data_IF_732495664683
#
_entry.id   IF_732495664683
#
_cell.length_a   1.000
_cell.length_b   1.000
_cell.length_c   1.000
_cell.angle_alpha   90.00
_cell.angle_beta   90.00
_cell.angle_gamma   90.00
#
_symmetry.space_group_name_H-M   'P 1'
#
loop_
_entity.id
_entity.type
_entity.pdbx_description
1 polymer ?
#
# COMPACT_ATOMS: atom_id res chain seq x y z
N UNK A 1 -6.25 25.11 24.00
CA UNK A 1 -5.13 24.19 23.31
C UNK A 1 -5.49 22.75 24.06
N UNK A 2 -6.57 22.04 24.05
CA UNK A 2 -7.16 21.95 22.69
C UNK A 2 -8.42 21.49 23.28
N UNK A 3 -9.76 21.75 23.43
CA UNK A 3 -11.14 21.04 23.67
C UNK A 3 -11.68 20.31 22.41
N UNK A 4 -11.12 20.93 20.78
CA UNK A 4 -11.20 20.86 20.00
C UNK A 4 -10.63 19.42 19.23
N UNK A 5 -9.44 19.06 20.15
CA UNK A 5 -8.87 17.54 19.36
C UNK A 5 -9.37 16.16 20.87
N UNK A 6 -9.96 16.85 22.00
CA UNK A 6 -10.81 15.63 22.48
C UNK A 6 -12.40 15.19 21.39
N UNK A 7 -12.70 16.34 20.81
CA UNK A 7 -14.22 16.19 20.55
C UNK A 7 -13.95 15.31 18.91
N UNK A 8 -12.78 15.45 18.25
CA UNK A 8 -12.09 14.64 17.06
C UNK A 8 -12.01 13.37 17.45
N UNK A 9 -11.03 13.18 18.59
CA UNK A 9 -11.18 11.30 18.91
C UNK A 9 -12.21 10.83 19.51
N UNK A 10 -13.58 11.55 20.11
CA UNK A 10 -14.76 11.21 20.33
C UNK A 10 -15.56 11.00 19.18
N UNK A 11 -15.84 11.78 18.33
CA UNK A 11 -16.64 11.66 16.88
C UNK A 11 -15.71 10.01 16.75
N UNK A 12 -14.55 9.83 16.82
CA UNK A 12 -13.70 8.83 15.84
C UNK A 12 -14.53 7.47 16.65
N UNK A 13 -14.19 7.28 17.93
CA UNK A 13 -15.01 5.89 18.87
C UNK A 13 -16.32 5.96 18.79
N UNK A 14 -16.91 6.98 18.65
CA UNK A 14 -18.59 6.70 18.19
C UNK A 14 -18.90 6.17 16.87
N UNK A 15 -18.11 6.45 16.16
CA UNK A 15 -17.86 6.52 14.70
C UNK A 15 -17.71 4.29 14.57
N UNK A 16 -16.24 3.92 15.30
CA UNK A 16 -16.35 2.58 15.56
C UNK A 16 -17.20 2.16 16.02
N UNK A 17 -17.93 2.80 17.34
CA UNK A 17 -18.73 1.65 18.11
C UNK A 17 -19.80 1.11 17.43
N UNK A 18 -20.65 2.68 16.55
CA UNK A 18 -21.33 2.37 15.74
C UNK A 18 -21.01 1.27 14.06
N UNK A 19 -19.80 1.42 13.96
CA UNK A 19 -19.32 0.43 12.93
C UNK A 19 -19.69 -0.77 13.16
N UNK A 20 -19.05 -0.98 14.71
CA UNK A 20 -19.08 -2.64 15.21
C UNK A 20 -20.47 -3.24 15.47
N UNK A 21 -21.09 -2.45 15.88
CA UNK A 21 -22.66 -2.61 16.49
C UNK A 21 -23.77 -2.97 15.14
N UNK A 22 -23.54 -2.19 13.53
CA UNK A 22 -23.55 -2.61 12.45
C UNK A 22 -22.96 -3.75 12.03
N UNK A 23 -21.73 -4.85 12.46
CA UNK A 23 -20.99 -5.58 11.66
C UNK A 23 -21.88 -6.55 12.71
N UNK A 24 -22.03 -6.38 14.19
CA UNK A 24 -23.00 -7.59 15.09
C UNK A 24 -24.09 -7.70 14.44
N UNK A 25 -24.84 -7.37 13.76
CA UNK A 25 -26.31 -6.62 12.99
C UNK A 25 -26.45 -7.76 11.79
N UNK A 26 -25.10 -7.11 11.04
CA UNK A 26 -25.29 -8.27 9.18
C UNK A 26 -24.38 -9.68 9.95
N UNK A 27 -23.61 -9.80 10.94
CA UNK A 27 -23.61 -11.34 10.85
C UNK A 27 -24.69 -12.21 11.33
N UNK A 28 -26.01 -11.57 12.17
CA UNK A 28 -26.96 -12.01 12.27
C UNK A 28 -27.98 -12.19 11.07
N UNK A 29 -28.09 -10.94 9.87
CA UNK A 29 -28.95 -11.22 8.88
C UNK A 29 -28.14 -11.57 7.42
N UNK A 30 -27.18 -12.31 7.47
CA UNK A 30 -26.37 -13.03 6.49
C UNK A 30 -26.95 -14.33 5.31
N UNK A 31 -28.05 -14.11 5.55
CA UNK A 31 -28.80 -15.33 4.28
C UNK A 31 -30.17 -14.03 3.86
N UNK A 32 -29.33 -13.08 2.96
CA UNK A 32 -30.29 -12.34 2.04
C UNK A 32 -30.28 -13.37 0.39
N UNK A 33 -31.12 -12.35 -0.34
CA UNK A 33 -31.88 -13.14 -1.04
C UNK A 33 -31.15 -12.82 -2.55
N UNK A 34 -29.87 -11.92 -2.23
CA UNK A 34 -29.24 -11.71 -3.08
C UNK A 34 -27.60 -13.10 -3.04
N UNK A 35 -27.30 -13.58 -1.82
CA UNK A 35 -26.59 -14.27 -1.92
C UNK A 35 -27.00 -15.46 -2.55
N UNK A 36 -28.46 -16.00 -2.53
CA UNK A 36 -29.56 -17.39 -3.05
C UNK A 36 -29.13 -16.76 -4.34
N UNK A 37 -29.12 -15.47 -4.92
CA UNK A 37 -29.52 -15.01 -6.45
C UNK A 37 -27.98 -15.48 -6.98
N UNK A 38 -27.08 -14.79 -5.83
CA UNK A 38 -25.40 -14.97 -6.89
C UNK A 38 -25.05 -16.44 -6.09
N UNK A 39 -25.43 -17.14 -5.97
CA UNK A 39 -25.26 -18.13 -5.83
C UNK A 39 -25.97 -19.92 -6.32
N UNK A 40 -26.91 -19.14 -7.05
CA UNK A 40 -28.05 -20.08 -7.80
C UNK A 40 -27.68 -20.37 -9.08
N UNK A 41 -27.42 -21.85 -9.38
CA UNK A 41 -26.58 -22.70 -10.45
C UNK A 41 -25.61 -22.68 -10.31
N UNK A 42 -24.24 -21.93 -9.01
CA UNK A 42 -22.77 -22.98 -9.03
C UNK A 42 -23.16 -24.16 -8.11
N UNK A 43 -22.55 -25.10 -8.88
CA UNK A 43 -22.43 -26.42 -8.43
C UNK A 43 -21.21 -26.41 -7.27
N UNK A 44 -20.23 -25.65 -7.46
CA UNK A 44 -18.87 -25.91 -6.73
C UNK A 44 -18.05 -27.02 -7.45
N UNK A 45 -18.10 -27.63 -8.31
CA UNK A 45 -17.53 -28.77 -9.34
C UNK A 45 -16.16 -28.13 -9.29
N UNK A 46 -15.08 -29.12 -8.89
CA UNK A 46 -13.40 -29.09 -8.72
C UNK A 46 -13.21 -28.47 -10.62
N UNK A 47 -14.13 -28.81 -11.54
CA UNK A 47 -14.01 -28.00 -13.10
C UNK A 47 -13.83 -26.74 -12.93
N UNK A 48 -15.24 -26.35 -11.97
CA UNK A 48 -15.65 -24.75 -12.64
C UNK A 48 -14.64 -23.82 -11.49
N UNK A 49 -13.94 -24.99 -10.16
CA UNK A 49 -12.78 -24.11 -9.40
C UNK A 49 -11.18 -23.79 -10.71
N UNK A 50 -11.68 -25.22 -10.95
CA UNK A 50 -9.93 -24.73 -11.93
C UNK A 50 -10.10 -23.98 -12.74
N UNK A 51 -11.29 -23.76 -13.25
CA UNK A 51 -11.45 -22.70 -14.45
C UNK A 51 -11.32 -21.34 -14.10
N UNK A 52 -11.95 -21.08 -13.03
CA UNK A 52 -11.75 -19.91 -12.32
C UNK A 52 -10.72 -19.54 -12.21
N UNK A 53 -9.72 -20.46 -11.33
CA UNK A 53 -8.46 -19.85 -11.06
C UNK A 53 -7.55 -19.77 -12.07
N UNK A 54 -7.85 -20.56 -13.08
CA UNK A 54 -7.11 -20.45 -14.55
C UNK A 54 -7.51 -18.65 -14.79
N UNK A 55 -8.47 -17.89 -14.97
CA UNK A 55 -8.77 -16.99 -15.33
C UNK A 55 -8.65 -15.36 -14.38
N UNK A 56 -8.40 -16.25 -13.03
CA UNK A 56 -7.87 -15.47 -12.09
C UNK A 56 -6.42 -15.23 -12.34
N UNK A 57 -6.02 -16.15 -12.60
CA UNK A 57 -4.08 -15.88 -12.65
C UNK A 57 -4.17 -14.91 -13.63
N UNK A 58 -4.86 -15.23 -15.40
CA UNK A 58 -4.22 -14.51 -16.26
C UNK A 58 -4.65 -13.26 -16.31
N UNK A 59 -5.86 -13.33 -15.39
CA UNK A 59 -6.27 -11.63 -14.97
C UNK A 59 -4.74 -11.05 -14.06
N UNK A 60 -4.68 -11.49 -13.08
CA UNK A 60 -3.18 -11.38 -12.44
C UNK A 60 -2.39 -11.18 -12.99
N UNK A 61 -1.85 -11.71 -14.19
CA UNK A 61 -0.93 -11.18 -14.71
C UNK A 61 -0.63 -10.00 -15.56
N UNK A 62 -2.33 -9.84 -16.03
CA UNK A 62 -2.30 -8.65 -17.14
C UNK A 62 -2.89 -7.47 -16.15
N UNK A 63 -3.26 -7.53 -15.02
CA UNK A 63 -3.20 -6.96 -13.63
C UNK A 63 -1.82 -6.20 -13.63
N UNK A 64 -1.09 -6.97 -12.89
CA UNK A 64 0.58 -6.46 -12.61
C UNK A 64 1.24 -6.03 -13.82
N UNK A 65 1.11 -6.03 -14.87
CA UNK A 65 1.70 -5.51 -16.39
C UNK A 65 0.80 -4.17 -16.27
N UNK A 66 -0.63 -3.74 -16.17
CA UNK A 66 -0.91 -2.96 -16.07
C UNK A 66 -0.74 -1.84 -15.11
N UNK A 67 -0.60 -2.39 -13.65
CA UNK A 67 -0.43 -1.38 -12.85
C UNK A 67 1.40 -1.23 -12.70
N UNK A 68 1.87 -1.67 -13.19
CA UNK A 68 3.46 -1.23 -13.50
C UNK A 68 3.55 -0.22 -14.35
N UNK A 69 3.06 -0.14 -15.92
CA UNK A 69 2.44 0.26 -16.70
C UNK A 69 2.43 2.02 -16.33
N UNK A 70 1.28 2.10 -15.74
CA UNK A 70 0.07 3.16 -14.77
C UNK A 70 1.46 3.69 -13.99
N UNK A 71 1.32 3.03 -13.27
CA UNK A 71 2.57 3.96 -11.94
C UNK A 71 3.91 4.41 -12.51
N UNK A 72 3.99 3.61 -13.57
CA UNK A 72 5.49 4.47 -14.22
C UNK A 72 5.05 5.86 -14.52
N UNK A 73 4.25 5.76 -15.89
CA UNK A 73 3.62 6.82 -16.19
C UNK A 73 3.21 7.92 -15.82
N UNK A 74 2.41 7.56 -14.73
CA UNK A 74 2.05 8.77 -13.63
C UNK A 74 3.26 9.18 -12.84
N UNK A 75 4.34 8.66 -12.64
CA UNK A 75 5.13 9.04 -11.83
C UNK A 75 6.11 9.97 -13.14
N UNK A 76 6.29 9.87 -13.99
CA UNK A 76 6.75 10.65 -14.78
C UNK A 76 5.81 11.67 -15.49
N UNK A 77 4.54 11.41 -15.81
CA UNK A 77 3.84 12.83 -15.35
C UNK A 77 3.68 13.68 -14.40
N UNK A 78 3.61 12.96 -13.20
CA UNK A 78 3.10 14.00 -12.16
C UNK A 78 4.37 14.64 -10.98
N UNK A 79 5.59 13.63 -11.17
CA UNK A 79 6.98 13.76 -10.54
C UNK A 79 7.87 14.55 -11.13
N UNK A 80 8.30 13.22 -12.37
CA UNK A 80 9.60 13.63 -12.69
C UNK A 80 9.41 15.33 -13.92
N UNK A 81 7.80 15.79 -14.08
CA UNK A 81 7.49 16.82 -15.20
C UNK A 81 7.72 18.04 -14.26
N UNK A 82 7.60 18.16 -13.17
CA UNK A 82 7.92 19.13 -12.31
C UNK A 82 9.34 19.38 -12.46
N UNK A 83 10.27 18.89 -12.92
CA UNK A 83 11.70 19.59 -12.87
C UNK A 83 12.20 18.51 -13.95
N UNK A 84 12.32 19.35 -15.49
CA UNK A 84 12.50 18.99 -16.78
C UNK A 84 13.64 18.44 -16.67
N UNK A 85 14.76 19.04 -16.35
CA UNK A 85 16.61 18.80 -15.43
C UNK A 85 16.87 17.51 -14.73
N UNK A 86 16.15 16.63 -14.14
CA UNK A 86 16.20 16.29 -13.52
C UNK A 86 15.81 14.37 -14.24
N UNK A 87 16.70 14.13 -14.63
CA UNK A 87 16.39 12.46 -15.23
C UNK A 87 16.60 11.30 -14.58
N UNK A 88 16.07 10.26 -14.70
CA UNK A 88 16.23 9.18 -14.22
C UNK A 88 15.50 7.76 -14.76
N UNK A 89 15.86 6.89 -15.20
CA UNK A 89 15.07 5.76 -15.83
C UNK A 89 14.85 4.75 -14.85
N UNK A 90 15.02 4.67 -13.67
CA UNK A 90 15.10 4.10 -12.61
C UNK A 90 13.64 4.56 -11.94
N UNK A 91 13.61 5.95 -11.62
CA UNK A 91 12.89 6.28 -10.89
C UNK A 91 10.98 5.13 -11.31
N UNK A 92 11.10 5.04 -12.03
CA UNK A 92 9.83 4.65 -12.89
C UNK A 92 9.51 3.22 -12.02
N UNK A 93 10.12 2.53 -12.31
CA UNK A 93 10.86 1.15 -11.71
C UNK A 93 10.53 1.59 -9.78
N UNK A 94 11.03 2.21 -8.89
CA UNK A 94 11.13 2.75 -8.01
C UNK A 94 9.81 3.38 -7.39
N UNK A 95 8.88 3.71 -8.19
CA UNK A 95 7.76 3.95 -7.99
C UNK A 95 6.81 3.04 -7.73
N UNK A 96 6.40 2.14 -8.86
CA UNK A 96 5.88 0.69 -8.82
C UNK A 96 6.46 0.09 -7.24
N UNK A 97 7.76 0.31 -7.01
CA UNK A 97 8.09 -0.77 -6.31
C UNK A 97 7.66 0.11 -4.61
N UNK A 98 7.54 1.59 -5.01
CA UNK A 98 7.29 1.88 -3.23
C UNK A 98 6.08 1.49 -3.42
N UNK A 99 4.77 1.53 -4.45
CA UNK A 99 3.61 1.50 -4.62
C UNK A 99 2.80 -0.01 -3.64
N UNK A 100 3.73 -0.31 -3.93
CA UNK A 100 3.47 -1.88 -3.47
C UNK A 100 4.27 -2.11 -2.04
N UNK A 101 5.21 -1.20 -2.23
CA UNK A 101 5.69 -1.95 -0.70
C UNK A 101 4.69 -1.28 0.26
N UNK A 102 4.32 0.21 0.25
CA UNK A 102 2.98 0.57 0.82
C UNK A 102 1.44 0.24 0.87
N UNK A 103 1.67 -0.68 -0.37
CA UNK A 103 0.29 -1.41 -0.32
C UNK A 103 0.23 -2.32 0.56
N UNK A 104 1.64 -3.32 0.61
CA UNK A 104 1.52 -4.19 1.58
C UNK A 104 1.53 -3.49 3.20
N UNK A 105 2.14 -2.97 3.33
CA UNK A 105 2.07 -1.96 4.84
C UNK A 105 0.52 -1.61 4.83
N UNK A 106 -0.30 -1.24 4.24
CA UNK A 106 -1.54 -0.51 4.45
C UNK A 106 -2.19 -2.15 4.21
N UNK A 107 -1.72 -3.19 3.94
CA UNK A 107 -2.61 -4.21 4.26
C UNK A 107 -2.13 -5.28 5.73
N UNK A 108 -1.37 -4.75 6.06
CA UNK A 108 -1.08 -5.41 7.27
C UNK A 108 -1.72 -4.61 8.26
N UNK A 109 -1.59 -3.72 8.59
CA UNK A 109 -2.14 -2.53 9.33
C UNK A 109 -3.91 -2.78 9.15
N UNK A 110 -4.22 -3.28 7.74
CA UNK A 110 -5.75 -3.48 7.75
C UNK A 110 -6.31 -4.78 8.59
N UNK A 111 -5.48 -5.89 8.17
CA UNK A 111 -5.44 -7.01 8.51
C UNK A 111 -5.32 -6.97 10.27
N UNK A 112 -4.35 -6.12 10.83
CA UNK A 112 -4.53 -5.81 12.60
C UNK A 112 -5.22 -5.22 12.96
N UNK A 113 -6.40 -4.15 12.49
CA UNK A 113 -7.43 -3.98 12.87
C UNK A 113 -8.82 -4.26 13.06
N UNK A 114 -8.50 -5.52 11.76
CA UNK A 114 -9.70 -6.54 11.88
C UNK A 114 -9.47 -7.25 12.50
N UNK A 115 -8.16 -7.61 12.85
CA UNK A 115 -7.99 -8.56 14.07
C UNK A 115 -8.17 -8.89 15.42
N UNK A 116 -7.93 -6.99 16.10
CA UNK A 116 -8.19 -6.40 17.21
C UNK A 116 -9.77 -6.58 17.18
N UNK A 117 -10.10 -6.06 16.10
CA UNK A 117 -11.78 -5.73 16.16
C UNK A 117 -12.60 -7.18 16.24
N UNK A 118 -12.26 -8.26 15.86
CA UNK A 118 -12.95 -9.43 15.93
C UNK A 118 -13.48 -10.04 16.72
N UNK A 119 -13.25 -9.71 18.19
CA UNK A 119 -13.61 -10.21 19.33
C UNK A 119 -13.26 -11.59 19.83
N UNK A 120 -12.31 -12.41 19.13
CA UNK A 120 -11.68 -13.70 19.17
C UNK A 120 -12.15 -14.77 18.07
N UNK A 121 -12.90 -13.86 16.76
CA UNK A 121 -13.92 -14.82 15.71
C UNK A 121 -12.94 -14.46 14.60
N UNK A 122 -11.71 -14.57 14.94
CA UNK A 122 -10.86 -13.89 13.82
C UNK A 122 -9.84 -15.48 12.75
N UNK A 123 -10.71 -15.61 11.80
CA UNK A 123 -10.05 -16.33 10.64
C UNK A 123 -8.43 -15.72 10.84
N UNK A 124 -7.45 -14.89 10.54
CA UNK A 124 -6.70 -14.72 10.79
C UNK A 124 -5.74 -14.85 11.94
N UNK A 125 -4.81 -16.09 11.73
CA UNK A 125 -3.79 -16.87 12.75
C UNK A 125 -2.46 -15.74 12.33
N UNK A 126 -1.77 -16.01 13.96
CA UNK A 126 -0.27 -15.20 13.84
C UNK A 126 0.55 -15.69 12.62
N UNK A 127 0.40 -16.85 12.25
CA UNK A 127 1.14 -17.18 10.92
C UNK A 127 1.31 -16.20 9.66
N UNK A 128 -0.10 -16.14 9.54
CA UNK A 128 -0.10 -14.50 8.48
C UNK A 128 0.05 -13.79 8.66
N UNK A 129 0.62 -13.20 9.51
CA UNK A 129 1.10 -11.98 10.35
C UNK A 129 2.52 -12.20 10.08
N UNK A 130 3.33 -12.91 10.54
CA UNK A 130 4.48 -13.18 10.65
C UNK A 130 5.06 -13.40 9.05
N UNK A 131 4.05 -14.07 8.19
CA UNK A 131 4.67 -14.28 6.48
C UNK A 131 4.48 -12.50 6.34
N UNK A 132 3.34 -11.98 6.45
CA UNK A 132 3.41 -10.75 5.98
C UNK A 132 4.29 -9.66 6.47
N UNK A 133 4.53 -9.86 7.66
CA UNK A 133 5.70 -9.90 7.88
C UNK A 133 7.42 -9.51 7.13
N UNK A 134 7.49 -10.83 6.86
CA UNK A 134 8.99 -11.18 6.44
C UNK A 134 8.73 -10.59 4.85
N UNK A 135 7.39 -10.39 3.97
CA UNK A 135 6.99 -10.31 2.50
C UNK A 135 7.22 -8.31 2.47
N UNK A 136 7.00 -7.77 4.01
CA UNK A 136 7.36 -6.06 3.87
C UNK A 136 8.71 -6.10 4.14
N UNK A 137 9.08 -6.63 4.83
CA UNK A 137 10.71 -6.38 4.81
C UNK A 137 11.38 -7.25 3.51
N UNK A 138 11.05 -8.30 3.23
CA UNK A 138 12.13 -7.81 1.94
C UNK A 138 11.46 -7.09 0.94
N UNK A 139 10.38 -6.47 0.95
CA UNK A 139 9.52 -5.29 0.12
C UNK A 139 10.70 -3.74 0.57
N UNK A 140 11.01 -3.90 2.03
CA UNK A 140 11.75 -2.69 2.57
C UNK A 140 13.01 -2.51 2.03
N UNK A 141 13.82 -3.85 2.06
CA UNK A 141 15.26 -3.83 1.24
C UNK A 141 15.08 -3.49 -0.15
N UNK A 142 14.13 -3.77 -0.59
CA UNK A 142 13.84 -3.43 -2.22
C UNK A 142 13.95 -1.58 -2.30
N UNK A 143 12.49 -1.85 -1.70
CA UNK A 143 13.08 0.02 -1.50
C UNK A 143 14.38 0.97 -1.31
N UNK A 144 14.80 0.55 0.05
CA UNK A 144 15.95 1.01 0.46
C UNK A 144 17.35 1.18 -0.96
N UNK A 145 17.13 -0.33 -1.70
CA UNK A 145 18.20 -0.51 -2.38
C UNK A 145 17.99 0.64 -3.69
N UNK A 146 16.76 0.79 -4.26
CA UNK A 146 16.62 1.53 -5.46
C UNK A 146 16.93 3.06 -4.72
N UNK A 147 16.05 3.16 -3.76
CA UNK A 147 16.88 4.84 -3.01
C UNK A 147 18.33 5.04 -3.01
N UNK A 148 19.39 3.89 -2.82
CA UNK A 148 19.96 4.32 -2.60
C UNK A 148 20.89 4.16 -3.72
N UNK A 149 20.49 3.59 -4.91
CA UNK A 149 21.21 3.34 -5.83
C UNK A 149 20.89 4.71 -7.20
N UNK A 150 19.84 5.41 -6.31
CA UNK A 150 19.59 6.76 -7.15
C UNK A 150 19.94 7.61 -6.65
N UNK A 151 20.61 8.07 -5.29
CA UNK A 151 21.69 9.03 -4.86
C UNK A 151 22.96 8.18 -5.40
N UNK A 152 23.57 7.29 -5.66
CA UNK A 152 24.99 6.70 -5.62
C UNK A 152 25.08 7.14 -6.99
N UNK A 153 23.82 7.10 -7.83
CA UNK A 153 24.27 7.53 -9.29
C UNK A 153 24.49 8.58 -9.45
N UNK A 154 23.79 9.81 -8.81
CA UNK A 154 23.25 11.41 -8.68
C UNK A 154 24.84 11.42 -8.11
N UNK A 155 25.01 11.13 -7.15
CA UNK A 155 26.82 11.46 -6.54
C UNK A 155 28.13 10.77 -7.48
N UNK A 156 27.72 9.97 -8.07
CA UNK A 156 28.93 9.57 -8.82
C UNK A 156 29.10 10.30 -10.23
N UNK A 157 27.98 10.14 -11.34
CA UNK A 157 27.25 11.47 -12.16
C UNK A 157 28.11 12.61 -11.82
N UNK A 158 28.23 13.35 -11.21
CA UNK A 158 28.64 14.82 -10.36
C UNK A 158 28.06 15.66 -11.55
N UNK A 159 26.87 15.41 -11.51
CA UNK A 159 26.17 16.12 -12.57
C UNK A 159 25.40 17.40 -11.47
N UNK A 160 25.75 18.77 -11.78
CA UNK A 160 25.36 19.84 -11.17
C UNK A 160 23.68 19.97 -10.96
N UNK A 161 23.13 19.76 -12.09
CA UNK A 161 21.62 19.79 -11.85
C UNK A 161 20.97 19.17 -11.40
N UNK A 162 21.55 17.57 -11.09
CA UNK A 162 20.93 16.72 -9.95
C UNK A 162 21.55 16.66 -8.94
N UNK A 163 22.30 17.24 -8.36
CA UNK A 163 23.14 16.97 -7.47
C UNK A 163 22.36 18.31 -6.53
N UNK A 164 22.31 19.47 -6.77
CA UNK A 164 21.63 20.21 -6.63
C UNK A 164 19.87 19.94 -5.75
N UNK A 165 19.57 19.20 -6.34
CA UNK A 165 18.18 18.40 -6.07
C UNK A 165 18.14 17.81 -4.90
N UNK A 166 19.01 16.92 -4.42
CA UNK A 166 18.77 16.82 -3.21
C UNK A 166 19.69 17.08 -2.38
N UNK A 167 20.57 18.68 -2.43
CA UNK A 167 21.34 18.95 -1.62
C UNK A 167 20.11 19.81 -1.26
N UNK A 168 19.44 20.62 -2.13
CA UNK A 168 18.21 21.39 -1.50
C UNK A 168 17.32 21.02 -0.49
N UNK A 169 16.90 19.27 -1.20
CA UNK A 169 15.74 18.89 0.11
C UNK A 169 16.29 18.16 1.24
N UNK A 170 17.50 18.26 1.69
CA UNK A 170 18.46 17.29 2.65
C UNK A 170 19.63 18.68 3.46
N UNK A 171 19.83 19.75 2.72
CA UNK A 171 20.64 20.57 3.58
C UNK A 171 19.79 21.99 3.12
N UNK A 172 18.98 22.26 2.52
CA UNK A 172 18.32 23.56 3.44
C UNK A 172 16.75 24.04 3.58
N UNK A 173 16.70 24.69 4.37
CA UNK A 173 15.14 24.79 5.00
C UNK A 173 14.44 25.36 4.07
N UNK A 174 13.41 24.78 4.24
CA UNK A 174 12.09 24.57 5.26
C UNK A 174 12.81 22.48 5.02
N UNK A 175 12.83 22.32 4.15
CA UNK A 175 12.63 20.66 4.03
C UNK A 175 13.47 19.82 4.79
N UNK A 176 15.01 20.14 5.35
CA UNK A 176 15.76 19.65 5.78
C UNK A 176 15.13 18.48 7.06
N UNK A 177 14.23 19.05 7.64
CA UNK A 177 13.79 18.35 8.73
C UNK A 177 12.50 17.71 8.64
N UNK A 178 12.23 17.49 7.49
CA UNK A 178 11.60 16.26 6.41
C UNK A 178 12.13 15.65 6.65
N UNK A 179 13.43 15.81 5.30
CA UNK A 179 14.61 14.73 5.00
C UNK A 179 15.11 13.75 5.95
N UNK A 180 15.63 14.42 7.24
CA UNK A 180 15.94 13.84 8.22
C UNK A 180 15.20 12.75 8.91
N UNK A 181 13.89 13.44 8.74
CA UNK A 181 13.02 12.27 9.66
C UNK A 181 12.57 10.82 8.76
N UNK A 182 12.67 11.34 7.21
CA UNK A 182 13.14 10.22 6.17
C UNK A 182 13.97 9.27 6.32
N UNK A 183 15.08 9.57 6.84
CA UNK A 183 16.07 8.92 6.30
C UNK A 183 16.58 8.52 8.05
N UNK A 184 16.21 8.69 9.23
CA UNK A 184 16.20 8.22 10.74
C UNK A 184 15.23 7.02 10.69
N UNK A 185 13.70 7.18 10.10
CA UNK A 185 12.83 5.87 10.31
C UNK A 185 13.21 4.88 9.12
#
# INVERSE_FOLDING_TARGET
MTTEQSMIMGIGFDFTFRFNRMKKGITKQQEGPLRSFLLRGKTGSDEEIAAYKKKMTVLSVLYILAYALVLTLISFDLVMSMEPHWFSTLFGAYAFAKAFYLGLAALMILSAIFYVGSDGESSLTSAHFHDLGKLLFGFCLVWADFFYVQLVVIWYGNISEEAIYVIQRVMLSPWNTLAWGVFLV
#
